data_IF_105127415605
#
_entry.id   IF_105127415605
#
_cell.length_a   1.000
_cell.length_b   1.000
_cell.length_c   1.000
_cell.angle_alpha   90.00
_cell.angle_beta   90.00
_cell.angle_gamma   90.00
#
_symmetry.space_group_name_H-M   'P 1'
#
loop_
_entity.id
_entity.type
_entity.pdbx_description
1 polymer ?
#
# COMPACT_ATOMS: atom_id res chain seq x y z
N UNK A 1 7.35 1.20 11.98
CA UNK A 1 6.53 2.42 12.02
C UNK A 1 5.35 2.05 12.26
N UNK A 2 4.75 3.36 12.52
CA UNK A 2 3.22 3.70 13.38
C UNK A 2 1.87 3.64 12.22
N UNK A 3 1.16 2.36 12.49
CA UNK A 3 0.35 2.41 11.70
C UNK A 3 -1.24 3.27 12.00
N UNK A 4 -1.63 4.24 11.41
CA UNK A 4 -2.83 5.26 11.69
C UNK A 4 -3.88 5.06 10.50
N UNK A 5 -5.10 4.85 11.33
CA UNK A 5 -6.22 4.31 10.37
C UNK A 5 -6.46 6.14 10.36
N UNK A 6 -7.08 6.88 9.19
CA UNK A 6 -7.98 7.69 8.54
C UNK A 6 -8.76 7.67 7.71
N UNK A 7 -9.34 8.70 8.36
CA UNK A 7 -11.54 8.83 7.71
C UNK A 7 -11.15 9.97 7.42
N UNK A 8 -10.92 10.14 6.30
CA UNK A 8 -11.45 11.73 5.63
C UNK A 8 -11.84 11.58 3.58
N UNK A 9 -12.91 12.03 4.01
CA UNK A 9 -13.70 11.99 2.61
C UNK A 9 -13.72 11.20 1.23
N UNK A 10 -13.01 10.32 1.58
CA UNK A 10 -13.78 8.90 0.94
C UNK A 10 -14.36 8.06 1.81
N UNK A 11 -15.34 7.71 1.12
CA UNK A 11 -16.39 6.28 2.06
C UNK A 11 -15.47 5.33 2.55
N UNK A 12 -14.40 4.78 1.98
CA UNK A 12 -13.68 3.69 2.60
C UNK A 12 -11.75 4.30 3.22
N UNK A 13 -11.90 3.31 4.17
CA UNK A 13 -10.78 3.52 5.11
C UNK A 13 -9.45 3.25 4.43
N UNK A 14 -8.97 4.43 4.96
CA UNK A 14 -7.25 4.27 4.34
C UNK A 14 -5.75 4.14 5.78
N UNK A 15 -5.04 3.12 5.34
CA UNK A 15 -4.14 3.23 6.70
C UNK A 15 -2.76 4.49 6.03
N UNK A 16 -2.12 4.47 6.84
CA UNK A 16 -1.33 5.69 6.66
C UNK A 16 0.60 5.12 6.71
N UNK A 17 1.22 4.71 5.77
CA UNK A 17 2.90 4.42 6.64
C UNK A 17 3.52 5.72 6.37
N UNK A 18 4.05 6.60 7.73
CA UNK A 18 4.89 7.31 7.62
C UNK A 18 6.63 6.42 7.63
N UNK A 19 7.59 7.63 7.44
CA UNK A 19 8.91 7.52 7.72
C UNK A 19 9.58 6.24 7.41
N UNK A 20 9.04 6.35 5.51
CA UNK A 20 10.17 5.41 4.32
C UNK A 20 10.99 6.08 3.93
N UNK A 21 12.08 5.66 4.27
CA UNK A 21 13.53 6.42 3.86
C UNK A 21 14.00 5.43 2.71
N UNK A 22 14.77 6.22 1.80
CA UNK A 22 15.35 5.49 0.62
C UNK A 22 14.66 5.29 -0.57
N UNK A 23 15.39 4.76 -1.58
CA UNK A 23 14.90 4.33 -2.57
C UNK A 23 14.51 3.06 -2.89
N UNK A 24 13.53 2.53 -4.01
CA UNK A 24 13.52 1.08 -4.17
C UNK A 24 11.98 0.90 -4.09
N UNK A 25 11.67 1.32 -2.72
CA UNK A 25 10.16 0.92 -2.24
C UNK A 25 8.86 0.40 -2.90
N UNK A 26 8.68 0.62 -4.34
CA UNK A 26 7.69 0.10 -5.08
C UNK A 26 8.25 -1.21 -5.47
N UNK A 27 9.18 -1.77 -5.71
CA UNK A 27 9.63 -3.43 -6.04
C UNK A 27 9.08 -4.04 -4.39
N UNK A 28 10.00 -3.42 -3.51
CA UNK A 28 9.51 -4.14 -2.23
C UNK A 28 8.48 -4.57 -1.73
N UNK A 29 7.42 -3.53 -2.21
CA UNK A 29 6.04 -3.74 -1.78
C UNK A 29 5.10 -4.44 -2.66
N UNK A 30 5.92 -4.47 -3.69
CA UNK A 30 5.26 -4.98 -4.89
C UNK A 30 5.51 -6.97 -4.38
N UNK A 31 6.99 -7.03 -4.10
CA UNK A 31 7.58 -8.25 -3.71
C UNK A 31 6.52 -8.79 -2.53
N UNK A 32 6.31 -7.85 -1.36
CA UNK A 32 5.54 -8.12 -0.12
C UNK A 32 4.05 -8.49 -0.75
N UNK A 33 3.67 -7.54 -1.43
CA UNK A 33 2.10 -8.28 -1.99
C UNK A 33 2.02 -9.39 -2.23
N UNK A 34 3.17 -10.24 -3.30
CA UNK A 34 3.05 -11.21 -3.75
C UNK A 34 3.46 -12.49 -3.12
N UNK A 35 4.87 -12.33 -2.16
CA UNK A 35 4.74 -13.13 -0.99
C UNK A 35 3.75 -12.97 -0.16
N UNK A 36 3.58 -12.62 0.52
CA UNK A 36 2.69 -12.35 1.53
C UNK A 36 1.21 -12.68 1.59
N UNK A 37 0.58 -11.78 0.42
CA UNK A 37 -0.65 -11.26 0.09
C UNK A 37 -1.56 -12.22 -1.06
N UNK A 38 -0.26 -12.42 -2.07
CA UNK A 38 -1.02 -13.63 -2.60
C UNK A 38 -1.98 -13.34 -3.83
N UNK A 39 -1.97 -11.72 -4.27
CA UNK A 39 -3.05 -10.99 -5.09
C UNK A 39 -3.63 -12.32 -6.32
N UNK A 40 -4.85 -11.69 -6.30
CA UNK A 40 -5.33 -12.77 -7.72
C UNK A 40 -4.62 -11.88 -9.11
N UNK A 41 -4.87 -10.62 -8.48
CA UNK A 41 -4.46 -9.66 -9.78
C UNK A 41 -3.33 -8.26 -9.32
N UNK A 42 -2.26 -8.05 -10.42
CA UNK A 42 -1.65 -6.83 -9.55
C UNK A 42 -0.76 -6.29 -10.76
N UNK A 43 -1.20 -5.19 -10.58
CA UNK A 43 -0.70 -3.86 -11.37
C UNK A 43 0.23 -2.93 -11.44
N UNK A 44 0.96 -2.09 -11.78
CA UNK A 44 1.62 -1.17 -11.31
C UNK A 44 1.70 -0.14 -12.36
N UNK A 45 1.43 1.44 -11.56
CA UNK A 45 0.79 2.48 -12.43
C UNK A 45 2.43 3.40 -11.82
N UNK A 46 3.00 4.33 -12.96
CA UNK A 46 3.97 5.20 -12.31
C UNK A 46 2.87 6.85 -12.72
N UNK A 47 2.80 7.71 -11.95
CA UNK A 47 2.36 8.96 -11.89
C UNK A 47 3.26 9.82 -12.44
N UNK A 48 4.52 9.99 -11.55
CA UNK A 48 5.74 10.79 -11.92
C UNK A 48 6.94 10.18 -11.18
N UNK A 49 8.11 10.51 -12.01
CA UNK A 49 9.14 10.46 -11.40
C UNK A 49 10.01 11.91 -12.05
N UNK A 50 10.97 11.82 -10.88
CA UNK A 50 11.86 12.82 -10.72
C UNK A 50 13.21 12.26 -10.46
N UNK A 51 14.09 13.72 -10.26
CA UNK A 51 15.50 12.87 -9.81
C UNK A 51 15.54 12.92 -8.42
N UNK A 52 14.89 13.12 -7.54
CA UNK A 52 14.20 13.03 -6.03
C UNK A 52 13.09 12.31 -5.34
N UNK A 53 12.84 12.12 -6.62
CA UNK A 53 11.04 11.14 -5.36
C UNK A 53 10.22 10.72 -7.08
N UNK A 54 9.66 9.74 -6.76
CA UNK A 54 8.35 9.47 -7.70
C UNK A 54 7.51 9.25 -6.81
N UNK A 55 6.76 9.10 -7.31
CA UNK A 55 4.84 8.98 -6.85
C UNK A 55 4.63 7.68 -7.71
N UNK A 56 4.25 6.91 -7.25
CA UNK A 56 3.41 5.19 -7.76
C UNK A 56 2.43 4.75 -7.17
N UNK A 57 1.68 3.65 -7.97
CA UNK A 57 0.73 2.78 -7.18
C UNK A 57 0.73 1.91 -7.97
N UNK A 58 0.67 0.76 -6.82
CA UNK A 58 0.44 -0.49 -7.09
C UNK A 58 -1.59 -0.96 -6.99
N UNK A 59 -1.74 -1.24 -7.29
CA UNK A 59 -3.12 -1.67 -7.54
C UNK A 59 -3.55 -3.58 -7.61
N UNK A 60 -3.96 -4.10 -6.44
CA UNK A 60 -4.15 -5.55 -6.54
C UNK A 60 -5.82 -5.91 -6.48
N UNK A 61 -5.99 -7.36 -6.40
CA UNK A 61 -7.38 -7.59 -6.44
C UNK A 61 -7.23 -9.19 -5.55
N UNK A 62 -7.72 -9.08 -4.33
CA UNK A 62 -8.14 -10.46 -3.55
C UNK A 62 -9.44 -10.91 -3.07
N UNK A 63 -9.57 -11.84 -3.98
CA UNK A 63 -11.21 -12.53 -3.42
C UNK A 63 -12.19 -11.32 -3.72
N UNK A 64 -12.12 -10.84 -4.65
CA UNK A 64 -12.67 -9.80 -5.11
C UNK A 64 -13.20 -8.72 -4.74
N UNK A 65 -11.82 -8.18 -3.92
CA UNK A 65 -11.95 -7.06 -3.26
C UNK A 65 -10.93 -6.31 -3.62
N UNK A 66 -10.93 -4.79 -4.31
CA UNK A 66 -9.54 -4.13 -5.12
C UNK A 66 -9.09 -3.57 -4.04
N UNK A 67 -7.39 -3.39 -3.77
CA UNK A 67 -7.19 -2.95 -2.96
C UNK A 67 -5.58 -1.91 -3.62
N UNK A 68 -5.35 -0.86 -3.19
CA UNK A 68 -4.56 0.10 -3.40
C UNK A 68 -3.12 0.31 -2.35
N UNK A 69 -2.33 0.39 -3.15
CA UNK A 69 -1.07 0.98 -2.31
C UNK A 69 -0.70 2.62 -3.07
N UNK A 70 -0.16 3.62 -2.83
CA UNK A 70 -0.39 4.87 -3.20
C UNK A 70 1.12 5.05 -2.61
N UNK A 71 2.49 5.39 -3.32
CA UNK A 71 3.28 6.18 -2.93
C UNK A 71 3.43 7.57 -3.10
N UNK A 72 3.53 8.30 -1.99
CA UNK A 72 3.47 9.29 -2.44
C UNK A 72 4.92 10.46 -2.88
N UNK A 73 5.21 11.22 -3.97
CA UNK A 73 6.51 11.59 -3.70
C UNK A 73 7.56 12.09 -2.50
N UNK A 74 6.47 12.59 -1.22
CA UNK A 74 7.18 13.21 -0.18
C UNK A 74 7.05 12.06 0.86
N UNK A 75 7.38 10.97 0.72
CA UNK A 75 8.03 9.41 1.71
C UNK A 75 7.08 9.01 2.42
N UNK A 76 5.93 8.78 2.03
CA UNK A 76 4.68 8.44 2.50
C UNK A 76 4.02 6.71 1.86
N UNK A 77 3.76 5.98 2.27
CA UNK A 77 2.56 4.85 1.81
C UNK A 77 1.47 4.94 2.71
N UNK A 78 0.78 5.14 1.54
CA UNK A 78 -1.27 4.75 1.79
C UNK A 78 -1.38 3.77 1.50
N UNK A 79 -1.97 3.00 2.05
CA UNK A 79 -3.14 1.35 1.64
C UNK A 79 -4.30 1.76 1.95
N UNK A 80 -4.94 1.74 0.86
CA UNK A 80 -6.41 2.03 1.23
C UNK A 80 -7.33 0.16 0.03
N UNK A 81 -8.67 0.29 0.76
CA UNK A 81 -9.35 -0.21 -0.06
C UNK A 81 -10.43 0.59 -1.23
N UNK A 82 -10.80 -0.19 -2.03
CA UNK A 82 -11.83 0.36 -3.03
C UNK A 82 -12.86 -0.50 -3.34
N UNK A 83 -13.17 -0.99 -2.97
CA UNK A 83 -14.52 -1.77 -2.34
C UNK A 83 -15.00 -1.72 -1.58
N UNK A 84 -16.61 -1.50 -1.83
CA UNK A 84 -17.44 -0.78 -0.39
C UNK A 84 -17.82 -2.35 0.30
N UNK A 85 -17.46 -3.60 -0.31
CA UNK A 85 -17.88 -4.69 0.62
C UNK A 85 -17.24 -5.13 1.52
N UNK A 86 -15.96 -4.46 1.18
CA UNK A 86 -14.36 -5.35 2.44
C UNK A 86 -14.91 -5.91 3.53
N UNK A 87 -14.17 -6.79 4.10
CA UNK A 87 -14.07 -7.24 5.41
C UNK A 87 -12.93 -6.57 5.99
N UNK A 88 -12.86 -5.32 6.89
CA UNK A 88 -12.14 -5.19 8.21
C UNK A 88 -11.13 -5.56 9.02
N UNK A 89 -11.22 -6.97 9.14
CA UNK A 89 -10.16 -7.52 9.47
C UNK A 89 -9.75 -7.97 8.35
N UNK A 90 -9.43 -8.53 7.43
CA UNK A 90 -8.82 -9.03 6.26
C UNK A 90 -8.06 -7.10 5.40
N UNK A 91 -8.76 -6.68 5.44
CA UNK A 91 -7.94 -5.29 5.38
C UNK A 91 -6.47 -4.40 6.53
N UNK A 92 -7.54 -4.62 7.44
CA UNK A 92 -6.23 -4.66 8.99
C UNK A 92 -5.50 -5.20 8.66
N UNK A 93 -5.62 -6.57 8.87
CA UNK A 93 -4.45 -7.94 8.21
C UNK A 93 -3.51 -7.07 7.43
N UNK A 94 -4.09 -7.07 5.95
CA UNK A 94 -2.89 -6.69 4.83
C UNK A 94 -2.08 -5.67 5.34
N UNK A 95 -2.65 -4.71 6.24
CA UNK A 95 -2.02 -3.39 6.51
C UNK A 95 -0.76 -3.68 7.42
N UNK A 96 -1.26 -4.75 8.44
CA UNK A 96 -0.22 -5.22 9.40
C UNK A 96 1.08 -5.97 8.59
N UNK A 97 0.99 -7.10 7.28
CA UNK A 97 1.65 -7.33 6.90
C UNK A 97 2.31 -6.55 6.06
N UNK A 98 2.12 -5.56 5.56
CA UNK A 98 2.49 -4.49 4.61
C UNK A 98 3.69 -3.81 5.50
N UNK A 99 2.90 -3.25 7.02
CA UNK A 99 3.77 -2.50 7.92
C UNK A 99 4.82 -3.07 8.36
N UNK A 100 4.75 -4.33 9.11
CA UNK A 100 5.54 -5.92 9.39
C UNK A 100 6.75 -5.99 8.11
N UNK A 101 6.44 -6.83 7.42
CA UNK A 101 7.77 -6.86 6.02
C UNK A 101 8.34 -5.96 5.69
N UNK A 102 7.58 -4.76 5.87
CA UNK A 102 8.31 -3.37 5.24
C UNK A 102 9.24 -3.00 6.36
N UNK A 103 9.57 -3.27 7.29
CA UNK A 103 10.14 -3.19 8.47
C UNK A 103 11.62 -3.96 8.84
N UNK A 104 11.03 -4.89 8.25
CA UNK A 104 12.07 -5.97 7.69
C UNK A 104 13.50 -5.85 6.70
N UNK A 105 12.85 -4.91 6.00
CA UNK A 105 14.00 -4.37 4.81
C UNK A 105 14.91 -3.41 5.17
N UNK A 106 14.80 -2.49 6.58
CA UNK A 106 15.43 -1.43 6.95
C UNK A 106 16.75 -2.01 7.60
#
# INVERSE_FOLDING_TARGET
MAIHLVEQEAKLPKYLFLDIHGGGWVYDLINIVKDHIQPQTLDQKLHSASWHSSASEISFSKENIDYQIYLDGDDSIEFRVLSEDYDTSIFQEFAEIIDRESQTLK
#
